data_IF_463574194139
#
_entry.id   IF_463574194139
#
_cell.length_a   1.000
_cell.length_b   1.000
_cell.length_c   1.000
_cell.angle_alpha   90.00
_cell.angle_beta   90.00
_cell.angle_gamma   90.00
#
_symmetry.space_group_name_H-M   'P 1'
#
loop_
_entity.id
_entity.type
_entity.pdbx_description
1 polymer ?
#
# COMPACT_ATOMS: atom_id res chain seq x y z
N UNK A 1 -3.50 2.73 -23.40
CA UNK A 1 -3.58 2.06 -22.15
C UNK A 1 -3.83 2.77 -21.02
N UNK A 2 -4.19 2.72 -20.30
CA UNK A 2 -4.68 3.89 -18.76
C UNK A 2 -3.50 3.25 -18.02
N UNK A 3 -2.31 3.81 -17.71
CA UNK A 3 -1.05 3.05 -17.01
C UNK A 3 -1.86 3.34 -15.55
N UNK A 4 -2.27 4.61 -15.28
CA UNK A 4 -3.00 4.52 -14.11
C UNK A 4 -4.06 3.18 -13.42
N UNK A 5 -4.57 2.59 -13.82
CA UNK A 5 -5.28 1.48 -13.37
C UNK A 5 -4.39 0.33 -13.37
N UNK A 6 -3.26 -0.06 -13.76
CA UNK A 6 -2.03 -0.82 -13.43
C UNK A 6 -1.34 -0.78 -12.32
N UNK A 7 -1.26 0.51 -12.04
CA UNK A 7 -0.21 1.53 -11.27
C UNK A 7 -0.87 1.13 -9.77
N UNK A 8 -2.22 1.62 -9.84
CA UNK A 8 -3.51 1.25 -8.20
C UNK A 8 -2.95 0.19 -8.06
N UNK A 9 -3.22 -1.43 -9.04
CA UNK A 9 -3.11 -2.98 -8.50
C UNK A 9 -1.71 -2.63 -7.90
N UNK A 10 -0.51 -2.55 -9.05
CA UNK A 10 0.79 -2.76 -8.23
C UNK A 10 1.00 -2.40 -7.01
N UNK A 11 0.75 -0.88 -6.78
CA UNK A 11 0.69 -0.43 -5.14
C UNK A 11 -0.30 -0.93 -4.39
N UNK A 12 -1.37 -2.03 -4.13
CA UNK A 12 -2.18 -2.44 -3.39
C UNK A 12 -1.40 -3.56 -3.02
N UNK A 13 -0.95 -4.60 -4.16
CA UNK A 13 0.00 -5.57 -3.93
C UNK A 13 1.30 -5.59 -3.30
N UNK A 14 1.53 -4.32 -3.04
CA UNK A 14 2.62 -3.68 -2.73
C UNK A 14 2.57 -3.24 -0.94
N UNK A 15 1.84 -3.06 -0.87
CA UNK A 15 1.06 -2.74 0.38
C UNK A 15 0.58 -4.37 0.92
N UNK A 16 -0.28 -5.35 0.47
CA UNK A 16 -0.58 -6.25 0.72
C UNK A 16 0.83 -7.33 1.54
N UNK A 17 1.49 -7.31 0.38
CA UNK A 17 3.25 -7.73 0.66
C UNK A 17 3.81 -7.49 1.89
N UNK A 18 4.26 -6.21 2.16
CA UNK A 18 4.52 -5.96 3.14
C UNK A 18 3.72 -6.00 4.61
N UNK A 19 2.75 -6.04 4.53
CA UNK A 19 1.50 -6.44 5.76
C UNK A 19 1.78 -8.10 6.07
N UNK A 20 1.95 -9.35 4.82
CA UNK A 20 2.01 -10.63 4.81
C UNK A 20 3.54 -10.93 5.66
N UNK A 21 4.39 -9.96 5.00
CA UNK A 21 5.43 -10.43 5.33
C UNK A 21 6.16 -9.63 7.01
N UNK A 22 5.27 -8.84 7.12
CA UNK A 22 5.24 -8.22 9.06
C UNK A 22 5.64 -9.16 9.43
N UNK A 23 6.43 -9.26 10.42
CA UNK A 23 6.77 -10.03 11.69
C UNK A 23 5.98 -10.24 12.88
N UNK A 24 5.65 -8.91 13.25
CA UNK A 24 4.45 -8.30 13.91
C UNK A 24 3.44 -7.21 13.28
N UNK A 25 2.43 -7.25 13.78
CA UNK A 25 1.46 -6.37 12.98
C UNK A 25 2.01 -4.88 13.22
N UNK A 26 1.75 -4.54 11.85
CA UNK A 26 2.12 -3.38 11.38
C UNK A 26 1.33 -2.22 11.42
N UNK A 27 1.39 -1.14 12.25
CA UNK A 27 0.51 -0.18 12.11
C UNK A 27 0.50 0.78 10.65
N UNK A 28 -0.72 1.71 10.59
CA UNK A 28 -1.17 1.86 9.34
C UNK A 28 -0.03 3.37 9.41
N UNK A 29 0.87 4.14 10.02
CA UNK A 29 1.91 4.68 9.99
C UNK A 29 3.37 3.98 9.63
N UNK A 30 3.37 3.46 9.90
CA UNK A 30 4.66 2.15 9.34
C UNK A 30 4.43 2.03 8.04
N UNK A 31 3.14 1.26 7.63
CA UNK A 31 3.13 0.73 6.57
C UNK A 31 3.30 2.03 5.32
N UNK A 32 2.60 2.68 5.82
CA UNK A 32 2.25 3.81 5.00
C UNK A 32 3.94 4.59 4.53
N UNK A 33 4.93 4.69 5.16
CA UNK A 33 6.34 5.63 5.65
C UNK A 33 7.18 3.94 4.53
N UNK A 34 6.65 2.61 4.62
CA UNK A 34 7.81 1.37 3.91
C UNK A 34 7.01 1.63 2.57
N UNK A 35 5.98 1.56 2.12
CA UNK A 35 5.33 1.88 0.74
C UNK A 35 5.71 3.10 0.39
N UNK A 36 6.68 3.87 0.97
CA UNK A 36 7.28 5.02 -0.03
C UNK A 36 6.15 5.97 -0.25
N UNK A 37 4.62 5.89 0.02
CA UNK A 37 3.79 6.31 -0.36
C UNK A 37 2.96 7.65 0.35
N UNK A 38 2.10 8.16 -0.56
CA UNK A 38 1.50 9.15 0.62
C UNK A 38 0.42 8.67 1.26
N UNK A 39 0.28 9.08 2.45
CA UNK A 39 -0.95 8.38 3.54
C UNK A 39 -2.19 8.77 2.75
N UNK A 40 -2.40 9.44 1.97
CA UNK A 40 -3.86 9.69 1.81
C UNK A 40 -3.85 8.97 0.35
N UNK A 41 -2.93 8.15 -0.13
CA UNK A 41 -2.76 7.10 -1.15
C UNK A 41 -2.60 6.05 -0.58
N UNK A 42 -2.40 5.57 0.40
CA UNK A 42 -2.49 4.20 1.19
C UNK A 42 -3.57 4.46 2.17
N UNK A 43 -4.12 5.26 2.42
CA UNK A 43 -5.55 5.08 2.93
C UNK A 43 -6.67 4.97 2.04
N UNK A 44 -6.49 5.34 0.53
CA UNK A 44 -7.75 5.49 -0.65
C UNK A 44 -7.48 4.09 -0.87
N UNK A 45 -6.20 3.47 -0.93
CA UNK A 45 -5.73 2.17 -1.37
C UNK A 45 -6.55 1.22 -0.57
N UNK A 46 -6.23 1.11 0.89
CA UNK A 46 -6.77 -0.18 2.02
C UNK A 46 -8.66 0.48 2.36
N UNK A 47 -9.03 1.52 2.07
CA UNK A 47 -10.38 1.92 2.12
C UNK A 47 -10.67 1.43 1.01
N UNK A 48 -10.92 0.96 -0.49
CA UNK A 48 -11.35 0.26 -1.71
C UNK A 48 -12.05 -0.65 -1.64
#
# INVERSE_FOLDING_TARGET
>A
MSTTGTQAIDRAAALVALVVQADEPISFTELAAESGLARSTTSRLLSA
#
